data_IF_416226787677
#
_entry.id   IF_416226787677
#
_cell.length_a   1.000
_cell.length_b   1.000
_cell.length_c   1.000
_cell.angle_alpha   90.00
_cell.angle_beta   90.00
_cell.angle_gamma   90.00
#
_symmetry.space_group_name_H-M   'P 1'
#
loop_
_entity.id
_entity.type
_entity.pdbx_description
1 polymer ?
#
# COMPACT_ATOMS: atom_id res chain seq x y z
N UNK A 1 74.87 -18.17 21.32
CA UNK A 1 76.05 -17.37 20.23
C UNK A 1 75.38 -15.99 20.56
N UNK A 2 75.65 -15.00 21.52
CA UNK A 2 75.13 -13.35 21.39
C UNK A 2 74.70 -12.98 20.08
N UNK A 3 73.85 -12.09 19.98
CA UNK A 3 74.37 -10.69 20.19
C UNK A 3 73.04 -9.43 19.80
N UNK A 4 72.95 -9.04 21.15
CA UNK A 4 72.00 -7.49 21.28
C UNK A 4 72.39 -6.74 20.44
N UNK A 5 71.42 -5.60 20.08
CA UNK A 5 71.97 -4.27 20.17
C UNK A 5 70.59 -3.01 19.64
N UNK A 6 70.30 -2.91 20.89
CA UNK A 6 70.32 -1.49 21.12
C UNK A 6 68.91 -0.38 20.95
N UNK A 7 68.70 0.14 21.56
CA UNK A 7 67.44 0.88 21.56
C UNK A 7 67.88 2.41 21.48
N UNK A 8 67.60 3.11 20.45
CA UNK A 8 67.30 4.45 20.43
C UNK A 8 66.41 5.30 20.69
N UNK A 9 66.16 6.18 22.07
CA UNK A 9 65.04 6.74 21.84
C UNK A 9 65.35 7.90 21.83
N UNK A 10 64.37 8.69 20.91
CA UNK A 10 64.48 9.96 20.36
C UNK A 10 63.09 10.84 20.81
N UNK A 11 63.20 11.66 21.58
CA UNK A 11 62.50 12.38 22.30
C UNK A 11 61.67 13.96 21.71
N UNK A 12 61.17 13.55 20.98
CA UNK A 12 60.59 15.03 20.14
C UNK A 12 59.16 15.56 21.10
N UNK A 13 59.58 16.52 21.73
CA UNK A 13 58.68 17.72 22.42
C UNK A 13 57.34 17.76 21.11
N UNK A 14 56.21 17.75 22.24
CA UNK A 14 54.96 17.98 21.55
C UNK A 14 54.48 19.47 21.77
N UNK A 15 54.44 20.05 20.52
CA UNK A 15 53.79 21.45 21.00
C UNK A 15 52.08 21.57 20.58
N UNK A 16 51.43 21.66 21.78
CA UNK A 16 49.99 21.64 22.39
C UNK A 16 49.46 22.81 21.74
N UNK A 17 48.96 22.35 20.48
CA UNK A 17 48.02 23.69 19.18
C UNK A 17 46.62 22.68 19.80
N UNK A 18 45.97 23.96 20.51
CA UNK A 18 44.25 23.55 20.73
C UNK A 18 43.25 24.28 19.58
N UNK A 19 43.26 22.77 18.82
CA UNK A 19 41.98 23.29 17.82
C UNK A 19 41.22 22.78 18.10
N UNK A 20 40.09 23.45 18.34
CA UNK A 20 38.67 22.59 18.61
C UNK A 20 38.07 22.34 17.35
N UNK A 21 38.00 20.64 17.57
CA UNK A 21 37.06 20.12 16.82
C UNK A 21 35.37 20.37 16.84
N UNK A 22 35.18 21.47 15.95
CA UNK A 22 33.49 21.32 15.68
C UNK A 22 33.51 19.82 15.08
N UNK A 23 32.84 19.15 15.78
CA UNK A 23 32.05 18.15 15.78
C UNK A 23 30.62 18.49 14.85
N UNK A 24 30.68 18.78 13.55
CA UNK A 24 29.67 18.91 13.07
C UNK A 24 28.98 17.23 13.29
N UNK A 25 28.19 17.32 13.89
CA UNK A 25 27.36 15.69 13.66
C UNK A 25 25.95 16.00 12.81
N UNK A 26 26.64 15.52 11.69
CA UNK A 26 25.71 14.91 10.24
C UNK A 26 24.63 14.53 11.36
N UNK A 27 23.60 15.07 11.44
CA UNK A 27 21.93 14.00 11.63
C UNK A 27 22.08 13.35 10.05
N UNK A 28 22.14 12.30 10.43
CA UNK A 28 21.75 11.40 9.18
C UNK A 28 20.29 11.59 9.42
N UNK A 29 19.44 11.89 8.75
CA UNK A 29 17.62 12.00 8.66
C UNK A 29 17.43 10.73 8.17
N UNK A 30 16.92 9.47 8.76
CA UNK A 30 16.66 8.59 8.21
C UNK A 30 15.66 8.39 6.34
N UNK A 31 16.54 8.15 5.98
CA UNK A 31 16.08 8.63 4.34
C UNK A 31 14.22 7.85 4.47
N UNK A 32 13.03 8.75 3.81
CA UNK A 32 11.82 8.47 4.02
C UNK A 32 11.25 7.09 3.57
N UNK A 33 12.31 6.41 2.74
CA UNK A 33 12.20 4.74 1.63
C UNK A 33 12.72 3.98 3.05
N UNK A 34 13.31 4.35 4.00
CA UNK A 34 13.38 3.20 5.41
C UNK A 34 12.38 3.57 6.45
N UNK A 35 11.69 4.57 6.17
CA UNK A 35 10.52 4.38 7.28
C UNK A 35 9.27 3.56 7.23
N UNK A 36 9.98 2.26 7.49
CA UNK A 36 8.42 1.60 7.17
C UNK A 36 6.73 1.42 7.87
N UNK A 37 5.91 1.02 7.56
CA UNK A 37 5.08 1.40 7.92
C UNK A 37 4.43 2.27 9.37
N UNK A 38 5.70 2.40 10.10
CA UNK A 38 6.19 2.49 11.53
C UNK A 38 5.29 4.18 11.40
N UNK A 39 6.41 4.57 10.19
CA UNK A 39 6.69 6.31 9.82
C UNK A 39 5.05 6.74 9.86
N UNK A 40 5.16 7.73 11.33
CA UNK A 40 4.00 8.81 11.49
C UNK A 40 2.33 8.23 12.06
N UNK A 41 2.18 9.01 13.29
CA UNK A 41 1.03 9.09 14.03
C UNK A 41 0.94 10.38 13.78
N UNK A 42 0.38 10.94 12.48
CA UNK A 42 -0.28 12.32 12.65
C UNK A 42 -1.53 12.06 13.41
N UNK A 43 -1.87 13.40 14.39
CA UNK A 43 -3.37 13.66 14.43
C UNK A 43 -4.23 14.02 13.04
N UNK A 44 -5.30 13.31 12.68
CA UNK A 44 -5.89 13.27 11.60
C UNK A 44 -6.77 14.27 11.49
N UNK A 45 -7.01 14.59 13.04
CA UNK A 45 -7.74 15.87 13.24
C UNK A 45 -7.38 17.58 12.33
N UNK A 46 -6.38 17.37 12.28
CA UNK A 46 -5.30 18.38 11.49
C UNK A 46 -5.41 18.61 10.58
N UNK A 47 -5.21 17.73 9.49
CA UNK A 47 -5.61 16.90 8.22
C UNK A 47 -6.61 17.65 8.03
N UNK A 48 -5.81 18.18 6.45
CA UNK A 48 -7.44 18.49 5.52
C UNK A 48 -7.29 17.34 4.71
N UNK A 49 -8.52 17.18 4.10
CA UNK A 49 -9.16 15.99 3.53
C UNK A 49 -8.59 15.93 2.38
N UNK A 50 -7.44 16.40 1.73
CA UNK A 50 -6.89 16.32 1.04
C UNK A 50 -5.76 15.85 0.90
N UNK A 51 -4.86 16.54 2.68
CA UNK A 51 -3.69 15.73 2.64
C UNK A 51 -3.92 13.82 3.36
N UNK A 52 -5.38 14.12 3.90
CA UNK A 52 -5.55 12.28 4.13
C UNK A 52 -6.05 11.37 3.41
N UNK A 53 -6.01 12.16 1.80
CA UNK A 53 -6.01 11.66 0.93
C UNK A 53 -4.55 11.08 0.44
N UNK A 54 -3.57 11.98 0.30
CA UNK A 54 -1.98 11.61 -0.31
C UNK A 54 -1.48 11.17 1.19
N UNK A 55 -2.11 11.57 2.50
CA UNK A 55 -0.87 11.50 3.79
C UNK A 55 -1.45 10.43 4.30
N UNK A 56 -2.43 9.05 4.08
CA UNK A 56 -2.66 8.65 5.29
C UNK A 56 -2.19 7.85 6.01
N UNK A 57 -1.98 7.73 7.01
CA UNK A 57 -1.18 7.16 8.06
C UNK A 57 -1.46 5.98 8.76
N UNK A 58 -0.76 4.87 8.81
CA UNK A 58 -0.91 3.73 9.64
C UNK A 58 -1.17 4.07 11.18
N UNK A 59 -2.46 3.46 11.20
CA UNK A 59 -2.47 3.27 12.91
C UNK A 59 -1.78 2.30 13.37
N UNK A 60 -1.47 1.07 12.96
CA UNK A 60 -0.64 0.24 13.23
C UNK A 60 1.02 0.31 12.99
N UNK A 61 1.53 0.40 13.92
CA UNK A 61 3.34 -0.06 13.11
C UNK A 61 3.56 -1.38 12.61
N UNK A 62 4.26 -1.19 12.02
CA UNK A 62 5.02 -2.24 11.32
C UNK A 62 4.84 -3.76 11.54
N UNK A 63 5.78 -3.81 13.05
CA UNK A 63 5.25 -5.04 13.59
C UNK A 63 4.25 -5.19 13.98
N UNK A 64 3.53 -4.39 14.41
CA UNK A 64 1.86 -4.97 14.45
C UNK A 64 0.90 -5.39 13.46
N UNK A 65 1.30 -4.51 12.68
CA UNK A 65 0.89 -4.58 11.02
C UNK A 65 1.20 -6.47 10.66
N UNK A 66 2.63 -6.29 10.73
CA UNK A 66 2.43 -7.76 10.49
C UNK A 66 2.02 -8.87 10.84
N UNK A 67 2.16 -8.79 12.37
CA UNK A 67 1.58 -9.63 13.26
C UNK A 67 0.07 -9.85 12.95
N UNK A 68 -0.58 -8.72 13.04
CA UNK A 68 -1.99 -8.75 12.49
C UNK A 68 -1.77 -9.41 11.57
N UNK A 69 -1.69 -9.51 10.54
CA UNK A 69 -1.70 -9.33 8.58
C UNK A 69 -1.61 -11.24 8.88
N UNK A 70 -0.44 -11.82 9.80
CA UNK A 70 -0.44 -12.83 9.86
C UNK A 70 -1.38 -14.32 10.62
N UNK A 71 -1.68 -13.40 11.39
CA UNK A 71 -3.57 -13.47 12.00
C UNK A 71 -4.43 -13.96 11.60
N UNK A 72 -4.62 -13.13 10.19
CA UNK A 72 -5.67 -13.32 9.45
C UNK A 72 -6.83 -12.35 10.10
N UNK A 73 -7.88 -12.14 9.76
CA UNK A 73 -9.11 -11.44 9.72
C UNK A 73 -8.68 -10.04 9.08
N UNK A 74 -8.28 -9.67 8.34
CA UNK A 74 -8.56 -8.18 7.55
C UNK A 74 -8.87 -8.37 6.28
N UNK A 75 -9.45 -7.57 5.34
CA UNK A 75 -9.94 -7.45 4.41
C UNK A 75 -8.57 -6.50 3.49
N UNK A 76 -7.94 -6.35 1.99
CA UNK A 76 -6.98 -5.85 1.75
C UNK A 76 -7.47 -5.48 0.54
N UNK A 77 -8.16 -4.41 0.49
CA UNK A 77 -8.38 -3.37 -0.79
C UNK A 77 -7.04 -2.69 -1.18
N UNK A 78 -6.79 -3.37 -2.87
CA UNK A 78 -5.28 -3.38 -4.23
C UNK A 78 -6.48 -2.54 -4.88
N UNK A 79 -5.74 -0.88 -5.08
CA UNK A 79 -6.04 -0.65 -6.55
C UNK A 79 -5.43 -1.18 -7.31
N UNK A 80 -5.61 -1.70 -8.96
CA UNK A 80 -4.82 -1.66 -10.00
C UNK A 80 -3.44 -1.80 -10.39
N UNK A 81 -2.67 -2.27 -10.39
CA UNK A 81 -1.03 -1.84 -10.88
C UNK A 81 -1.66 -0.88 -11.82
N UNK A 82 0.13 -0.32 -11.86
CA UNK A 82 0.27 0.60 -13.33
C UNK A 82 -0.50 -0.02 -14.60
N UNK A 83 -0.77 1.15 -15.78
CA UNK A 83 -1.69 0.92 -16.69
C UNK A 83 -0.78 1.77 -17.72
N UNK A 84 -0.92 1.15 -19.30
CA UNK A 84 -0.16 1.73 -20.38
C UNK A 84 -0.76 3.46 -20.49
N UNK A 85 -1.44 3.85 -20.12
CA UNK A 85 -2.59 4.85 -20.56
C UNK A 85 -3.11 5.70 -19.47
N UNK A 86 -2.69 6.81 -19.18
CA UNK A 86 -3.63 7.72 -18.37
C UNK A 86 -5.13 8.28 -18.50
N UNK A 87 -6.32 7.36 -19.08
CA UNK A 87 -7.64 7.84 -19.86
C UNK A 87 -8.81 6.70 -19.03
N UNK A 88 -9.47 7.24 -18.52
CA UNK A 88 -10.98 6.33 -18.46
C UNK A 88 -11.40 5.16 -19.82
N UNK A 89 -11.73 4.10 -19.46
CA UNK A 89 -12.52 3.35 -20.14
C UNK A 89 -13.77 3.91 -20.65
N UNK A 90 -14.32 4.29 -19.46
CA UNK A 90 -15.79 4.90 -19.69
C UNK A 90 -15.79 5.54 -20.99
N UNK A 91 -14.96 6.59 -21.40
CA UNK A 91 -14.99 7.27 -22.71
C UNK A 91 -15.03 6.56 -23.48
N UNK A 92 -14.64 5.56 -24.01
CA UNK A 92 -14.43 4.48 -24.81
C UNK A 92 -16.08 3.90 -25.29
N UNK A 93 -16.50 3.80 -26.43
CA UNK A 93 -17.72 3.81 -27.15
C UNK A 93 -17.66 2.05 -27.39
N UNK A 94 -16.44 1.08 -27.38
CA UNK A 94 -16.33 0.03 -27.47
C UNK A 94 -15.78 -0.49 -26.58
N UNK A 95 -16.05 -0.23 -25.48
CA UNK A 95 -15.82 -0.67 -23.78
C UNK A 95 -15.87 -1.83 -23.94
N UNK A 96 -15.88 -3.22 -24.29
CA UNK A 96 -16.43 -4.78 -23.12
C UNK A 96 -15.22 -4.93 -22.47
N UNK A 97 -16.03 -5.63 -21.02
CA UNK A 97 -15.31 -5.87 -20.35
C UNK A 97 -14.91 -7.25 -20.77
N UNK A 98 -15.38 -8.41 -21.29
CA UNK A 98 -14.55 -9.40 -22.29
C UNK A 98 -13.69 -9.57 -22.82
N UNK A 99 -13.16 -8.36 -23.51
CA UNK A 99 -12.23 -8.20 -24.27
C UNK A 99 -11.27 -7.14 -23.89
N UNK A 100 -10.08 -7.39 -23.46
CA UNK A 100 -9.12 -6.48 -22.70
C UNK A 100 -8.31 -5.36 -23.72
N UNK A 101 -8.72 -6.03 -25.39
CA UNK A 101 -8.08 -5.16 -26.05
C UNK A 101 -9.03 -3.81 -26.20
N UNK A 102 -10.40 -3.62 -26.11
CA UNK A 102 -10.96 -2.58 -25.82
C UNK A 102 -11.01 -2.07 -24.69
N UNK A 103 -9.79 -2.42 -23.40
CA UNK A 103 -9.87 -1.66 -21.87
C UNK A 103 -8.54 -1.14 -21.94
N UNK A 104 -8.10 -0.36 -21.00
CA UNK A 104 -6.56 -0.20 -20.99
C UNK A 104 -5.96 -1.08 -19.91
N UNK A 105 -5.09 -1.51 -20.15
CA UNK A 105 -4.35 -2.59 -19.92
C UNK A 105 -3.23 -2.15 -19.15
N UNK A 106 -2.41 -3.38 -18.31
CA UNK A 106 -1.08 -3.25 -17.43
C UNK A 106 -0.26 -2.61 -18.40
N UNK A 107 0.71 -1.70 -17.75
CA UNK A 107 1.67 -1.85 -18.23
C UNK A 107 3.10 -2.57 -18.16
N UNK A 108 4.22 -2.79 -18.72
CA UNK A 108 5.43 -3.96 -18.37
C UNK A 108 5.43 -3.18 -16.86
N UNK A 109 5.83 -1.88 -16.62
CA UNK A 109 6.01 -1.66 -14.85
C UNK A 109 4.42 -2.54 -14.42
N UNK A 110 3.75 -1.92 -14.09
CA UNK A 110 2.61 -2.55 -13.33
C UNK A 110 2.50 -4.39 -13.14
N UNK A 111 2.77 -5.14 -14.47
CA UNK A 111 2.98 -6.39 -14.36
C UNK A 111 3.97 -7.00 -13.45
N UNK A 112 5.49 -6.29 -13.77
CA UNK A 112 6.23 -6.46 -12.26
C UNK A 112 5.62 -5.70 -10.99
N UNK A 113 5.15 -4.60 -10.90
CA UNK A 113 4.55 -4.37 -9.26
C UNK A 113 3.57 -5.19 -9.01
N UNK A 114 2.57 -5.88 -10.04
CA UNK A 114 1.61 -7.05 -9.29
C UNK A 114 2.22 -7.80 -8.65
N UNK A 115 3.50 -8.46 -9.62
CA UNK A 115 3.88 -9.59 -8.73
C UNK A 115 4.94 -9.00 -7.64
N UNK A 116 5.69 -7.77 -7.19
CA UNK A 116 5.95 -7.75 -6.45
C UNK A 116 5.62 -7.47 -4.99
N UNK A 117 3.96 -6.95 -5.21
CA UNK A 117 2.81 -7.30 -4.12
C UNK A 117 2.71 -8.34 -4.18
N UNK A 118 2.80 -9.69 -4.73
CA UNK A 118 2.65 -10.81 -4.49
C UNK A 118 3.32 -11.66 -4.16
N UNK A 119 4.97 -11.29 -4.30
CA UNK A 119 5.95 -11.66 -3.63
C UNK A 119 6.66 -11.11 -2.55
N UNK A 120 5.84 -10.07 -2.28
CA UNK A 120 6.20 -9.22 -0.68
C UNK A 120 5.22 -9.91 0.32
N UNK A 121 3.93 -10.36 -0.11
CA UNK A 121 3.01 -10.64 0.56
C UNK A 121 3.18 -12.38 1.05
N UNK A 122 3.90 -12.75 0.21
CA UNK A 122 4.45 -14.66 0.22
C UNK A 122 5.51 -14.63 1.01
N UNK A 123 6.12 -13.19 0.79
CA UNK A 123 7.68 -13.36 2.07
C UNK A 123 7.72 -13.03 3.07
N UNK A 124 6.42 -11.83 3.60
CA UNK A 124 6.05 -11.89 4.94
C UNK A 124 5.25 -12.93 6.00
N UNK A 125 4.76 -14.04 4.85
CA UNK A 125 4.25 -15.28 5.61
C UNK A 125 2.56 -14.87 5.56
N UNK A 126 1.73 -13.49 4.67
CA UNK A 126 0.77 -13.39 5.20
C UNK A 126 -0.03 -14.33 4.44
N UNK A 127 -1.45 -14.98 5.40
CA UNK A 127 -1.92 -15.83 4.80
C UNK A 127 -3.02 -14.92 3.90
N UNK A 128 -3.28 -15.52 2.66
CA UNK A 128 -4.01 -15.14 1.29
C UNK A 128 -5.24 -16.12 1.41
N UNK A 129 -6.58 -15.89 1.83
CA UNK A 129 -8.47 -15.83 1.79
C UNK A 129 -8.61 -16.08 0.54
N UNK A 130 -9.35 -15.57 0.03
CA UNK A 130 -10.17 -15.56 -0.73
C UNK A 130 -9.42 -13.84 -1.59
N UNK A 131 -9.54 -14.25 -2.98
CA UNK A 131 -9.55 -12.68 -3.84
C UNK A 131 -10.22 -12.39 -4.80
N UNK A 132 -10.38 -11.19 -4.56
CA UNK A 132 -12.15 -10.84 -5.48
C UNK A 132 -11.72 -9.47 -5.96
N UNK A 133 -12.24 -9.91 -7.56
CA UNK A 133 -11.49 -8.51 -8.58
C UNK A 133 -12.54 -8.03 -8.86
N UNK A 134 -12.59 -6.85 -9.42
CA UNK A 134 -13.40 -6.41 -10.38
C UNK A 134 -13.39 -6.77 -11.99
N UNK A 135 -14.30 -7.02 -12.93
CA UNK A 135 -14.39 -7.18 -14.20
C UNK A 135 -13.43 -6.74 -15.06
N UNK A 136 -12.84 -5.96 -14.81
CA UNK A 136 -11.75 -5.28 -15.84
C UNK A 136 -10.60 -6.00 -15.66
N UNK A 137 -10.09 -5.99 -16.93
CA UNK A 137 -8.58 -6.68 -17.07
C UNK A 137 -7.63 -6.50 -16.53
N UNK A 138 -7.64 -4.98 -15.99
CA UNK A 138 -6.24 -4.41 -15.21
C UNK A 138 -6.42 -4.88 -13.87
N UNK A 139 -7.51 -5.20 -13.37
CA UNK A 139 -8.03 -5.34 -12.06
C UNK A 139 -7.10 -6.88 -11.75
N UNK A 140 -8.28 -7.54 -12.24
CA UNK A 140 -8.54 -9.54 -12.50
C UNK A 140 -6.72 -9.45 -13.08
N UNK A 141 -6.10 -8.79 -13.99
CA UNK A 141 -4.88 -9.03 -14.45
C UNK A 141 -3.19 -9.05 -13.21
N UNK A 142 -3.61 -7.86 -12.18
CA UNK A 142 -3.30 -7.83 -10.55
C UNK A 142 -3.71 -8.83 -10.01
N UNK A 143 -4.64 -8.92 -9.85
CA UNK A 143 -5.24 -9.89 -8.79
C UNK A 143 -4.33 -11.44 -9.38
N UNK A 144 -4.21 -12.18 -10.81
CA UNK A 144 -3.83 -13.03 -10.73
C UNK A 144 -2.14 -13.19 -10.93
N UNK A 145 -1.59 -11.69 -11.13
CA UNK A 145 -0.36 -11.89 -11.56
C UNK A 145 0.22 -11.55 -9.56
N UNK A 146 -0.07 -11.19 -8.53
CA UNK A 146 -0.15 -11.28 -7.73
C UNK A 146 -0.37 -12.05 -6.85
N UNK A 147 -1.64 -12.99 -6.83
CA UNK A 147 -2.16 -14.05 -5.53
C UNK A 147 -1.86 -15.67 -6.75
N UNK A 148 -2.19 -15.62 -7.98
CA UNK A 148 -2.70 -16.83 -9.03
C UNK A 148 -3.91 -16.90 -9.24
N UNK A 149 -4.56 -16.70 -8.40
CA UNK A 149 -6.00 -16.88 -8.44
C UNK A 149 -6.56 -15.33 -7.82
N UNK A 150 -8.21 -15.97 -8.24
CA UNK A 150 -9.34 -14.63 -8.13
C UNK A 150 -10.69 -15.29 -8.86
N UNK A 151 -11.60 -14.50 -7.75
CA UNK A 151 -13.03 -14.56 -8.46
C UNK A 151 -13.41 -13.35 -8.54
N UNK A 152 -14.09 -13.09 -9.92
CA UNK A 152 -14.53 -11.89 -10.31
C UNK A 152 -15.91 -11.47 -9.71
N UNK A 153 -16.32 -10.09 -8.98
CA UNK A 153 -16.90 -9.17 -8.64
C UNK A 153 -17.82 -7.59 -9.20
N UNK A 154 -18.82 -7.37 -9.94
CA UNK A 154 -19.00 -6.54 -10.07
C UNK A 154 -19.51 -5.20 -9.59
N UNK A 155 -19.21 -5.63 -8.49
CA UNK A 155 -19.54 -4.81 -7.02
C UNK A 155 -18.10 -4.06 -7.06
N UNK A 156 -17.06 -4.12 -7.69
CA UNK A 156 -15.94 -3.36 -7.76
C UNK A 156 -15.38 -2.65 -8.86
N UNK A 157 -16.78 -3.21 -10.15
CA UNK A 157 -16.47 -2.04 -11.08
C UNK A 157 -16.86 -0.69 -11.31
N UNK A 158 -15.88 0.34 -12.04
CA UNK A 158 -16.53 1.54 -12.16
C UNK A 158 -17.97 2.06 -12.35
N UNK A 159 -18.66 2.31 -12.31
CA UNK A 159 -19.61 2.62 -12.90
C UNK A 159 -19.18 4.32 -14.10
N UNK A 160 -20.26 3.90 -15.26
CA UNK A 160 -19.93 4.95 -17.03
C UNK A 160 -19.79 6.49 -15.75
N UNK A 161 -19.32 6.87 -15.46
CA UNK A 161 -18.77 8.13 -15.21
C UNK A 161 -17.07 8.75 -15.45
N UNK A 162 -17.47 9.47 -16.15
CA UNK A 162 -15.92 10.26 -16.31
C UNK A 162 -16.06 11.49 -14.94
N UNK A 163 -16.98 11.97 -14.75
CA UNK A 163 -16.87 12.91 -13.81
C UNK A 163 -18.43 12.32 -12.32
N UNK A 164 -17.99 11.56 -11.83
CA UNK A 164 -18.80 10.99 -10.91
C UNK A 164 -19.56 11.69 -9.99
N UNK A 165 -20.86 11.79 -9.95
CA UNK A 165 -22.04 12.51 -9.16
C UNK A 165 -22.22 12.01 -7.25
N UNK A 166 -22.12 12.74 -6.46
CA UNK A 166 -22.54 12.28 -4.93
C UNK A 166 -23.41 10.86 -4.99
N UNK A 167 -24.07 11.21 -5.94
CA UNK A 167 -25.22 9.54 -6.35
C UNK A 167 -24.35 8.27 -6.73
N UNK A 168 -23.25 8.67 -7.51
CA UNK A 168 -22.54 7.83 -8.05
C UNK A 168 -21.76 6.67 -6.85
N UNK A 169 -21.06 7.78 -6.39
CA UNK A 169 -19.80 7.62 -4.77
C UNK A 169 -21.19 7.09 -3.95
N UNK A 170 -22.34 7.39 -3.57
CA UNK A 170 -23.06 6.62 -2.54
C UNK A 170 -23.40 5.20 -3.65
N UNK A 171 -23.57 4.84 -4.51
CA UNK A 171 -24.08 3.66 -4.77
C UNK A 171 -22.00 2.94 -5.06
N UNK A 172 -21.56 3.63 -4.81
CA UNK A 172 -20.24 2.97 -4.96
C UNK A 172 -20.21 2.50 -3.06
N UNK A 173 -20.36 3.12 -2.15
CA UNK A 173 -20.42 2.85 -0.92
C UNK A 173 -21.51 1.63 -1.02
N UNK A 174 -22.81 1.34 -1.53
CA UNK A 174 -23.72 0.50 -1.13
C UNK A 174 -23.16 -0.34 -1.77
N UNK A 175 -22.47 -0.67 -2.90
CA UNK A 175 -21.43 -2.08 -3.72
C UNK A 175 -20.74 -2.61 -2.83
N UNK A 176 -19.99 -1.86 -2.37
CA UNK A 176 -18.14 -2.21 -1.92
C UNK A 176 -18.22 -2.09 -0.44
N UNK A 177 -19.04 -1.82 0.31
CA UNK A 177 -19.44 -2.09 1.82
C UNK A 177 -19.59 -3.18 1.88
N UNK A 178 -20.10 -4.11 1.75
CA UNK A 178 -20.32 -5.83 2.38
C UNK A 178 -18.81 -6.19 1.59
N UNK A 179 -18.78 -6.14 1.32
CA UNK A 179 -16.89 -6.74 0.64
C UNK A 179 -16.35 -6.24 1.47
N UNK A 180 -15.82 -4.88 2.11
CA UNK A 180 -15.14 -4.06 3.48
C UNK A 180 -15.43 -4.58 4.51
N UNK A 181 -16.50 -4.86 4.77
CA UNK A 181 -17.21 -5.15 6.33
C UNK A 181 -17.15 -6.60 6.59
N UNK A 182 -17.06 -7.56 5.24
CA UNK A 182 -16.99 -9.11 5.56
C UNK A 182 -16.28 -9.92 6.49
N UNK A 183 -16.38 -10.55 7.13
CA UNK A 183 -15.46 -11.63 7.64
C UNK A 183 -14.41 -12.38 6.82
N UNK A 184 -13.10 -12.57 6.80
CA UNK A 184 -12.36 -13.36 6.15
C UNK A 184 -12.10 -15.01 6.73
N UNK A 185 -12.24 -15.76 5.65
CA UNK A 185 -12.24 -17.25 6.65
C UNK A 185 -11.67 -17.15 7.71
N UNK A 186 -11.16 -17.69 8.90
CA UNK A 186 -10.59 -17.84 10.13
C UNK A 186 -8.94 -18.30 9.55
N UNK A 187 -7.64 -17.54 9.82
CA UNK A 187 -6.49 -17.34 9.75
C UNK A 187 -6.22 -17.08 8.48
N UNK A 188 -7.15 -16.32 7.69
CA UNK A 188 -7.26 -15.86 6.39
C UNK A 188 -7.36 -14.29 6.51
N UNK A 189 -6.82 -13.69 5.14
CA UNK A 189 -7.24 -12.10 4.68
C UNK A 189 -7.92 -12.19 3.36
N UNK A 190 -8.78 -11.42 3.20
CA UNK A 190 -10.10 -11.24 1.94
C UNK A 190 -8.87 -10.22 0.93
N UNK A 191 -8.48 -10.40 0.05
CA UNK A 191 -7.61 -9.07 -1.04
C UNK A 191 -8.94 -8.99 -1.93
N UNK A 192 -9.46 -7.67 -2.05
CA UNK A 192 -10.30 -6.87 -2.89
C UNK A 192 -9.28 -6.09 -4.24
N UNK A 193 -9.18 -6.59 -5.26
CA UNK A 193 -8.49 -5.78 -6.52
C UNK A 193 -9.33 -5.32 -6.72
N UNK A 194 -9.20 -3.62 -6.87
CA UNK A 194 -10.29 -2.84 -7.90
C UNK A 194 -9.94 -1.70 -8.13
N UNK A 195 -10.83 -0.25 -7.87
CA UNK A 195 -10.07 1.06 -8.93
C UNK A 195 -10.28 1.71 -7.59
N UNK A 196 -9.68 3.05 -8.27
CA UNK A 196 -10.10 4.61 -7.23
C UNK A 196 -11.33 5.02 -6.98
N UNK A 197 -12.39 5.38 -7.90
CA UNK A 197 -13.49 6.10 -7.48
C UNK A 197 -14.13 4.96 -6.44
N UNK A 198 -14.54 3.70 -6.78
CA UNK A 198 -15.26 2.50 -5.86
C UNK A 198 -14.87 2.46 -4.32
N UNK A 199 -13.72 2.60 -4.55
CA UNK A 199 -12.58 2.63 -3.19
C UNK A 199 -13.05 4.35 -2.26
N UNK A 200 -12.80 5.47 -3.32
CA UNK A 200 -12.89 7.14 -2.33
C UNK A 200 -14.49 7.20 -2.15
N UNK A 201 -15.25 6.55 -2.89
CA UNK A 201 -17.16 6.14 -3.07
C UNK A 201 -16.84 5.53 -1.25
N UNK A 202 -16.67 4.48 -0.76
CA UNK A 202 -16.88 3.49 0.25
C UNK A 202 -16.40 4.12 1.77
N UNK A 203 -15.23 5.19 1.15
CA UNK A 203 -14.31 5.72 2.46
C UNK A 203 -14.89 7.12 2.32
N UNK A 204 -15.62 7.96 1.89
CA UNK A 204 -16.43 9.06 2.07
C UNK A 204 -17.09 8.91 3.22
N UNK A 205 -17.71 7.87 4.03
CA UNK A 205 -18.42 8.15 5.05
C UNK A 205 -17.36 7.48 6.37
N UNK A 206 -16.28 7.01 6.17
CA UNK A 206 -15.24 6.53 7.25
C UNK A 206 -14.58 7.86 7.23
N UNK A 207 -13.82 8.75 6.03
CA UNK A 207 -12.86 9.04 6.11
C UNK A 207 -13.34 10.63 5.61
N UNK A 208 -13.93 11.67 6.37
CA UNK A 208 -15.13 12.64 5.76
C UNK A 208 -13.55 13.83 5.40
N UNK A 209 -13.90 14.89 4.27
CA UNK A 209 -15.08 14.95 4.15
C UNK A 209 -15.49 14.05 2.41
N UNK A 210 -14.01 14.20 1.87
CA UNK A 210 -13.94 13.65 0.18
C UNK A 210 -13.87 12.17 0.12
N UNK A 211 -13.53 11.19 1.39
CA UNK A 211 -13.36 9.97 1.01
C UNK A 211 -11.45 9.41 0.63
N UNK A 212 -11.08 8.94 0.53
CA UNK A 212 -9.91 8.22 0.33
C UNK A 212 -9.72 7.66 -1.47
N UNK A 213 -8.73 8.58 -2.24
CA UNK A 213 -8.29 8.39 -3.17
C UNK A 213 -7.60 7.58 -3.36
N UNK A 214 -7.31 6.42 -3.55
CA UNK A 214 -6.25 5.43 -3.65
C UNK A 214 -4.87 5.81 -4.16
N UNK A 215 -4.22 6.47 -4.33
CA UNK A 215 -2.81 6.77 -4.87
C UNK A 215 -1.57 6.41 -4.32
N UNK A 216 -0.81 6.09 -5.17
CA UNK A 216 -0.35 5.91 -6.56
C UNK A 216 -1.37 4.11 -6.75
N UNK A 217 -1.38 4.05 -8.49
CA UNK A 217 -1.32 2.41 -8.52
C UNK A 217 -0.79 1.39 -8.14
N UNK A 218 -1.92 0.40 -7.27
CA UNK A 218 -0.58 -0.89 -7.01
C UNK A 218 -1.34 -0.61 -5.08
N UNK A 219 -1.78 0.75 -4.99
CA UNK A 219 -1.53 1.10 -3.63
C UNK A 219 -2.84 -0.19 -3.33
N UNK A 220 -2.44 -0.43 -1.51
CA UNK A 220 -2.95 -1.08 -0.77
C UNK A 220 -3.78 -0.51 0.29
N UNK A 221 -4.85 -0.34 0.88
CA UNK A 221 -5.32 -0.21 2.40
C UNK A 221 -5.94 -1.61 3.23
N UNK A 222 -5.63 -1.46 4.32
CA UNK A 222 -5.49 -2.98 5.33
C UNK A 222 -7.07 -1.96 6.02
N UNK A 223 -7.97 -2.82 5.73
CA UNK A 223 -9.35 -2.62 7.00
C UNK A 223 -9.72 -3.95 7.36
N UNK A 224 -9.92 -3.75 8.78
CA UNK A 224 -10.58 -4.31 9.39
C UNK A 224 -11.95 -4.36 9.53
N UNK A 225 -12.55 -5.31 9.08
CA UNK A 225 -14.05 -5.84 8.82
C UNK A 225 -14.64 -5.76 10.60
N UNK A 226 -16.00 -4.98 10.44
CA UNK A 226 -16.75 -4.83 11.81
C UNK A 226 -18.15 -5.31 11.56
N UNK A 227 -18.56 -6.04 10.33
CA UNK A 227 -19.60 -6.45 9.62
C UNK A 227 -21.12 -4.81 9.63
N UNK A 228 -22.06 -5.77 9.03
CA UNK A 228 -23.46 -5.00 8.59
C UNK A 228 -23.14 -3.61 7.55
N UNK A 229 -21.66 -3.77 6.73
CA UNK A 229 -21.23 -2.66 6.02
C UNK A 229 -20.45 -1.53 6.91
N UNK A 230 -20.13 -1.90 8.30
CA UNK A 230 -19.08 -1.06 8.83
C UNK A 230 -17.24 -2.07 8.80
N UNK A 231 -16.62 -0.75 8.70
CA UNK A 231 -15.11 -1.02 8.57
C UNK A 231 -14.46 -0.05 9.18
N UNK A 232 -13.51 -0.56 9.31
CA UNK A 232 -12.20 0.31 10.07
C UNK A 232 -10.50 0.53 8.74
N UNK A 233 -10.49 1.84 8.74
CA UNK A 233 -9.60 1.64 8.12
C UNK A 233 -7.79 0.82 8.86
N UNK A 234 -7.01 0.91 8.76
CA UNK A 234 -5.88 0.42 9.35
C UNK A 234 -4.66 0.88 8.73
N UNK A 235 -4.25 -0.23 7.57
CA UNK A 235 -3.09 0.99 7.33
C UNK A 235 -3.17 1.03 5.65
N UNK A 236 -2.43 2.21 4.98
CA UNK A 236 -2.00 2.25 3.75
C UNK A 236 -0.44 1.34 3.76
N UNK A 237 -0.66 0.47 2.16
CA UNK A 237 1.00 -0.19 2.15
C UNK A 237 1.05 0.46 0.52
N UNK A 238 2.42 0.45 0.07
CA UNK A 238 2.92 0.89 -1.34
C UNK A 238 3.05 -0.72 -1.84
N UNK A 239 3.20 -0.64 -2.89
CA UNK A 239 3.53 -2.26 -3.43
C UNK A 239 5.12 -2.81 -3.01
N UNK A 240 5.91 -1.76 -2.70
CA UNK A 240 7.37 -2.17 -2.43
C UNK A 240 7.41 -2.77 -0.74
N UNK A 241 6.57 -2.23 -0.11
CA UNK A 241 6.20 -2.14 1.73
C UNK A 241 6.05 -3.68 2.06
N UNK A 242 4.85 -4.41 1.25
CA UNK A 242 4.91 -5.36 1.68
C UNK A 242 6.14 -6.51 1.89
N UNK A 243 6.63 -6.81 1.11
CA UNK A 243 8.51 -6.80 1.42
C UNK A 243 9.14 -6.86 3.16
N UNK A 244 8.96 -4.97 2.54
CA UNK A 244 9.64 -5.19 4.07
C UNK A 244 9.05 -5.54 5.68
N UNK A 245 7.50 -6.06 5.71
CA UNK A 245 6.93 -6.77 6.56
C UNK A 245 7.65 -7.80 6.84
N UNK A 246 8.27 -8.78 5.94
CA UNK A 246 8.86 -9.98 6.53
C UNK A 246 9.89 -9.85 7.38
N UNK A 247 10.95 -8.73 7.81
CA UNK A 247 11.73 -8.37 8.99
C UNK A 247 11.19 -8.30 10.30
N UNK A 248 9.88 -8.35 10.73
CA UNK A 248 9.18 -8.27 11.79
C UNK A 248 8.22 -10.04 11.73
#
# INVERSE_FOLDING_TARGET
>A
MQLSKNFRILSVSAAVVTGGLLATTIAVTPNAAEAGPEAYEINESTLSGDQRNTDFINRLGARKLASTLREGGYVVYVRHARTNKDWGDQVSPTLNLADCNTQRRLSREGKKEARIIGQGIKKSRIPVGEVISSDYCRAYNTAQLAFGKYTKNSNLNFLPCVDCTPADYKEYARRVSPLLSAKPAAGTNTFLVGHDDPFQGVTMGVEPPKGIYPDPMGVAYVVKPMGNGNFKLVAKLLPTQWAALAQF
#
